data_IF_320205177319
#
_entry.id   IF_320205177319
#
_cell.length_a   1.000
_cell.length_b   1.000
_cell.length_c   1.000
_cell.angle_alpha   90.00
_cell.angle_beta   90.00
_cell.angle_gamma   90.00
#
_symmetry.space_group_name_H-M   'P 1'
#
loop_
_entity.id
_entity.type
_entity.pdbx_description
1 polymer ?
#
# COMPACT_ATOMS: atom_id res chain seq x y z
N UNK A 1 -11.73 24.83 -2.32
CA UNK A 1 -12.17 25.71 -1.48
C UNK A 1 -11.22 25.79 -0.29
N UNK A 2 -10.82 27.19 0.21
CA UNK A 2 -10.15 27.71 1.21
C UNK A 2 -10.40 26.90 2.51
N UNK A 3 -9.83 25.61 3.16
CA UNK A 3 -10.47 25.35 4.39
C UNK A 3 -9.62 25.93 5.72
N UNK A 4 -8.78 26.91 5.29
CA UNK A 4 -7.95 27.15 6.73
C UNK A 4 -8.76 28.09 7.52
N UNK A 5 -9.87 29.02 7.27
CA UNK A 5 -10.92 29.02 8.49
C UNK A 5 -11.59 27.99 8.99
N UNK A 6 -11.77 27.25 8.54
CA UNK A 6 -12.43 25.96 9.76
C UNK A 6 -11.29 24.92 10.17
N UNK A 7 -10.36 25.21 9.60
CA UNK A 7 -8.73 24.22 10.61
C UNK A 7 -8.18 25.40 12.06
N UNK A 8 -8.59 26.76 11.34
CA UNK A 8 -8.47 27.55 12.62
C UNK A 8 -9.49 28.02 13.88
N UNK A 9 -10.85 27.50 13.28
CA UNK A 9 -11.69 27.90 14.12
C UNK A 9 -11.85 26.14 14.81
N UNK A 10 -11.67 25.30 14.42
CA UNK A 10 -11.36 24.00 15.19
C UNK A 10 -10.32 23.97 15.83
N UNK A 11 -8.85 24.60 15.78
CA UNK A 11 -7.97 24.96 16.22
C UNK A 11 -8.22 25.82 17.89
N UNK A 12 -9.33 26.69 17.46
CA UNK A 12 -9.51 27.84 18.62
C UNK A 12 -10.75 26.93 19.69
N UNK A 13 -11.48 26.03 18.92
CA UNK A 13 -12.01 25.35 19.65
C UNK A 13 -11.89 24.24 20.79
N UNK A 14 -10.88 23.95 20.37
CA UNK A 14 -9.39 22.62 21.16
C UNK A 14 -9.22 23.54 22.16
N UNK A 15 -8.28 24.59 22.19
CA UNK A 15 -7.90 25.14 22.57
C UNK A 15 -8.68 25.83 23.96
N UNK A 16 -9.93 26.34 23.84
CA UNK A 16 -11.02 26.56 24.68
C UNK A 16 -11.79 25.14 25.17
N UNK A 17 -11.89 24.27 24.92
CA UNK A 17 -12.12 23.03 25.71
C UNK A 17 -10.86 22.61 26.53
N UNK A 18 -9.15 23.25 26.49
CA UNK A 18 -8.11 22.77 27.22
C UNK A 18 -8.46 23.69 28.46
N UNK A 19 -8.47 25.00 28.12
CA UNK A 19 -8.09 26.08 28.77
C UNK A 19 -9.85 26.72 29.41
N UNK A 20 -10.71 25.85 29.29
CA UNK A 20 -12.35 25.80 29.87
C UNK A 20 -13.16 26.93 29.22
N UNK A 21 -14.64 26.11 28.77
CA UNK A 21 -15.77 26.85 28.16
C UNK A 21 -16.15 28.09 28.73
N UNK A 22 -16.11 28.26 29.69
CA UNK A 22 -15.92 29.68 30.52
C UNK A 22 -15.58 30.75 30.23
N UNK A 23 -14.12 30.77 29.53
CA UNK A 23 -13.40 31.79 28.61
C UNK A 23 -13.71 31.99 27.33
N UNK A 24 -14.69 31.50 26.33
CA UNK A 24 -15.71 31.41 25.42
C UNK A 24 -15.81 33.03 24.70
N UNK A 25 -16.61 33.86 26.14
CA UNK A 25 -17.13 34.84 26.06
C UNK A 25 -15.88 36.37 26.07
N UNK A 26 -15.01 35.76 26.27
CA UNK A 26 -13.25 36.32 26.61
C UNK A 26 -12.47 36.33 25.63
N UNK A 27 -12.69 35.35 24.78
CA UNK A 27 -11.41 34.51 23.28
C UNK A 27 -11.93 35.65 22.44
N UNK A 28 -11.40 36.72 22.39
CA UNK A 28 -11.42 37.27 20.85
C UNK A 28 -10.96 36.48 19.82
N UNK A 29 -9.87 35.74 20.07
CA UNK A 29 -9.41 34.95 18.59
C UNK A 29 -10.36 33.82 18.49
N UNK A 30 -10.85 33.36 19.24
CA UNK A 30 -12.14 32.30 18.67
C UNK A 30 -13.49 33.23 18.23
N UNK A 31 -13.89 34.77 18.60
CA UNK A 31 -14.76 35.34 18.11
C UNK A 31 -14.30 35.82 16.87
N UNK A 32 -13.15 36.21 16.35
CA UNK A 32 -12.59 36.84 14.95
C UNK A 32 -12.67 34.80 14.00
N UNK A 33 -12.44 34.34 14.60
CA UNK A 33 -12.51 32.78 14.16
C UNK A 33 -14.39 32.38 13.30
N UNK A 34 -14.80 32.56 14.74
CA UNK A 34 -16.23 31.93 14.01
C UNK A 34 -16.71 33.62 12.77
N UNK A 35 -16.31 34.77 13.40
CA UNK A 35 -16.71 36.03 11.84
C UNK A 35 -16.12 35.47 10.64
N UNK A 36 -14.96 35.25 10.75
CA UNK A 36 -14.51 34.55 8.85
C UNK A 36 -15.26 33.62 8.46
N UNK A 37 -16.19 32.31 9.40
CA UNK A 37 -16.95 32.06 9.09
C UNK A 37 -18.49 32.63 8.47
N UNK A 38 -18.74 33.77 8.52
CA UNK A 38 -19.34 34.25 7.60
C UNK A 38 -19.70 34.28 6.42
N UNK A 39 -17.98 34.65 5.48
CA UNK A 39 -18.13 34.97 4.48
C UNK A 39 -18.02 33.51 3.35
N UNK A 40 -18.24 31.91 4.58
CA UNK A 40 -18.49 30.85 4.11
C UNK A 40 -20.23 30.00 4.34
N UNK A 41 -20.68 30.66 5.03
CA UNK A 41 -22.04 30.69 5.12
C UNK A 41 -23.28 30.87 3.64
N UNK A 42 -22.80 31.38 3.12
CA UNK A 42 -23.54 31.41 1.41
C UNK A 42 -22.80 30.49 0.32
N UNK A 43 -22.03 29.53 1.25
CA UNK A 43 -21.40 28.49 -0.01
C UNK A 43 -22.26 26.58 0.16
N UNK A 44 -22.75 26.73 1.85
CA UNK A 44 -23.15 25.88 2.00
C UNK A 44 -24.17 25.87 3.09
N UNK A 45 -25.04 24.82 3.35
CA UNK A 45 -26.13 25.14 4.51
C UNK A 45 -25.41 24.55 5.74
N UNK A 46 -24.49 23.59 5.38
CA UNK A 46 -23.33 23.36 6.76
C UNK A 46 -22.60 24.32 7.61
N UNK A 47 -21.83 25.05 6.83
CA UNK A 47 -21.15 26.22 7.04
C UNK A 47 -21.83 27.55 7.26
N UNK A 48 -23.15 27.30 6.68
CA UNK A 48 -24.27 28.60 7.84
C UNK A 48 -24.48 28.07 9.70
N UNK A 49 -25.14 26.56 9.20
CA UNK A 49 -24.85 26.38 10.71
C UNK A 49 -23.78 26.27 11.65
N UNK A 50 -22.65 25.82 11.15
CA UNK A 50 -21.01 26.07 11.71
C UNK A 50 -21.16 27.59 12.28
N UNK A 51 -21.26 28.84 11.60
CA UNK A 51 -21.58 30.06 11.99
C UNK A 51 -22.17 30.53 12.74
N UNK A 52 -23.68 30.18 12.76
CA UNK A 52 -24.59 30.09 13.50
C UNK A 52 -24.51 29.67 14.99
N UNK A 53 -24.03 28.43 15.14
CA UNK A 53 -23.83 28.10 15.90
C UNK A 53 -22.46 28.46 17.08
N UNK A 54 -21.58 28.79 16.60
CA UNK A 54 -20.32 29.67 16.67
C UNK A 54 -20.36 30.91 17.39
N UNK A 55 -21.89 31.86 16.94
CA UNK A 55 -22.12 33.03 17.13
C UNK A 55 -22.98 32.81 18.33
N UNK A 56 -24.12 31.86 18.30
CA UNK A 56 -24.21 31.18 19.76
C UNK A 56 -23.99 30.92 20.80
N UNK A 57 -22.85 30.05 20.58
CA UNK A 57 -21.36 30.08 21.41
C UNK A 57 -20.84 30.84 22.07
N UNK A 58 -20.73 32.18 21.59
CA UNK A 58 -20.41 33.58 21.71
C UNK A 58 -21.04 34.21 22.23
N UNK A 59 -22.51 34.50 22.26
CA UNK A 59 -23.56 35.34 22.90
C UNK A 59 -23.78 34.74 24.13
N UNK A 60 -24.33 32.95 23.56
CA UNK A 60 -25.41 33.03 24.91
C UNK A 60 -25.03 32.37 26.42
N UNK A 61 -26.10 32.75 27.24
CA UNK A 61 -25.68 32.46 28.99
C UNK A 61 -25.26 30.72 28.90
N UNK A 62 -25.03 30.54 30.29
CA UNK A 62 -24.32 29.54 30.54
C UNK A 62 -24.94 28.43 30.46
N UNK A 63 -26.70 28.45 30.29
CA UNK A 63 -26.82 27.14 30.67
C UNK A 63 -27.03 26.68 29.26
N UNK A 64 -27.03 25.00 28.75
CA UNK A 64 -26.34 24.29 27.45
C UNK A 64 -25.39 25.09 26.81
N UNK A 65 -24.21 25.71 27.34
CA UNK A 65 -22.90 25.95 26.79
C UNK A 65 -21.77 24.87 26.37
N UNK A 66 -22.35 23.99 26.87
CA UNK A 66 -21.48 22.68 26.91
C UNK A 66 -21.37 21.84 25.97
N UNK A 67 -23.06 21.60 25.29
CA UNK A 67 -23.49 20.57 24.90
C UNK A 67 -23.13 21.49 23.42
N UNK A 68 -23.78 22.95 23.20
CA UNK A 68 -23.68 23.66 22.15
C UNK A 68 -22.04 23.58 21.77
N UNK A 69 -21.07 23.44 22.65
CA UNK A 69 -20.09 23.87 22.35
C UNK A 69 -19.23 22.42 21.50
N UNK A 70 -20.10 21.05 22.38
CA UNK A 70 -19.50 19.90 21.49
C UNK A 70 -20.02 19.53 20.61
N UNK A 71 -21.05 20.22 19.88
CA UNK A 71 -22.04 19.48 18.86
C UNK A 71 -21.50 20.62 17.56
N UNK A 72 -20.89 21.81 17.94
CA UNK A 72 -20.35 22.90 17.19
C UNK A 72 -18.73 22.14 16.21
N UNK A 73 -18.01 21.85 17.94
CA UNK A 73 -16.77 21.08 17.81
C UNK A 73 -16.82 19.68 17.10
N UNK A 74 -17.73 18.73 17.24
CA UNK A 74 -18.35 17.55 16.32
C UNK A 74 -18.69 18.00 14.40
N UNK A 75 -19.74 18.92 14.45
CA UNK A 75 -19.83 19.30 13.12
C UNK A 75 -18.76 19.72 12.60
N UNK A 76 -17.77 20.33 13.01
CA UNK A 76 -16.78 20.87 12.17
C UNK A 76 -15.68 20.03 11.94
N UNK A 77 -15.35 19.24 13.00
CA UNK A 77 -14.97 17.45 12.38
C UNK A 77 -15.18 16.24 11.79
N UNK A 78 -16.70 16.54 11.36
CA UNK A 78 -16.84 15.61 11.18
C UNK A 78 -16.97 16.46 9.14
N UNK A 79 -16.96 17.75 9.00
CA UNK A 79 -16.91 18.76 8.08
C UNK A 79 -15.27 18.48 7.65
N UNK A 80 -14.16 18.55 8.43
CA UNK A 80 -13.35 18.28 7.82
C UNK A 80 -12.64 17.20 7.75
N UNK A 81 -12.90 16.40 8.54
CA UNK A 81 -13.48 14.93 7.84
C UNK A 81 -13.54 14.58 6.83
N UNK A 82 -14.56 15.02 6.07
CA UNK A 82 -15.39 14.75 4.73
C UNK A 82 -15.01 15.55 3.56
N UNK A 83 -14.21 16.83 4.18
CA UNK A 83 -13.93 17.94 3.03
C UNK A 83 -11.86 17.64 2.80
N UNK A 84 -11.64 16.78 3.47
CA UNK A 84 -10.05 16.60 3.26
C UNK A 84 -10.09 15.79 2.66
N UNK A 85 -9.67 16.62 1.22
CA UNK A 85 -9.03 16.04 -0.11
C UNK A 85 -8.49 14.76 0.17
N UNK A 86 -8.88 13.93 0.32
CA UNK A 86 -7.62 12.49 0.02
C UNK A 86 -7.32 11.89 -1.19
N UNK A 87 -8.15 12.72 -2.60
CA UNK A 87 -7.92 12.59 -4.12
C UNK A 87 -7.67 14.24 -4.57
N UNK A 88 -6.57 13.90 -4.95
CA UNK A 88 -5.59 14.87 -6.02
C UNK A 88 -5.55 14.36 -7.44
N UNK A 89 -6.27 13.55 -7.85
CA UNK A 89 -6.50 13.18 -9.12
C UNK A 89 -7.76 13.55 -9.89
N UNK A 90 -7.42 13.53 -11.20
CA UNK A 90 -8.75 13.98 -12.39
C UNK A 90 -9.77 12.87 -12.79
N UNK A 91 -9.44 12.02 -12.45
CA UNK A 91 -10.34 10.09 -12.88
C UNK A 91 -10.40 9.70 -11.53
N UNK A 92 -11.34 9.26 -11.70
CA UNK A 92 -11.59 8.03 -10.79
C UNK A 92 -10.65 6.44 -10.16
N UNK A 93 -10.05 5.94 -9.81
CA UNK A 93 -9.45 5.15 -9.93
C UNK A 93 -9.50 4.04 -9.58
N UNK A 94 -9.44 3.08 -9.97
CA UNK A 94 -10.15 1.45 -9.25
C UNK A 94 -9.12 1.33 -7.96
N UNK A 95 -9.67 1.05 -6.68
CA UNK A 95 -8.60 0.96 -5.88
C UNK A 95 -8.98 -0.68 -5.81
N UNK A 96 -7.27 -1.11 -5.74
CA UNK A 96 -7.18 -2.46 -5.84
C UNK A 96 -7.05 -2.82 -4.31
N UNK A 97 -8.05 -3.47 -3.86
CA UNK A 97 -8.20 -3.95 -2.66
C UNK A 97 -8.43 -5.67 -2.67
N UNK A 98 -7.87 -5.86 -1.21
CA UNK A 98 -8.27 -7.68 -1.02
C UNK A 98 -9.78 -7.43 -0.28
N UNK A 99 -10.03 -6.59 0.07
CA UNK A 99 -11.68 -6.52 0.88
C UNK A 99 -12.86 -7.06 -0.10
N UNK A 100 -13.20 -7.80 0.43
CA UNK A 100 -14.48 -8.07 -0.12
C UNK A 100 -14.31 -9.67 -1.08
N UNK A 101 -13.22 -10.38 -0.96
CA UNK A 101 -12.57 -11.50 -0.68
C UNK A 101 -13.38 -12.62 -0.23
N UNK A 102 -13.31 -13.80 -0.54
CA UNK A 102 -13.91 -15.17 0.54
C UNK A 102 -12.41 -15.26 1.79
N UNK A 103 -12.62 -15.42 2.95
CA UNK A 103 -11.58 -15.20 4.03
C UNK A 103 -10.79 -14.44 4.20
N UNK A 104 -11.62 -12.96 3.90
CA UNK A 104 -11.16 -11.63 3.73
C UNK A 104 -11.03 -11.24 5.66
N UNK A 105 -11.83 -12.36 6.72
CA UNK A 105 -12.17 -12.19 8.07
C UNK A 105 -11.71 -13.49 8.17
N UNK A 106 -11.16 -13.50 9.73
CA UNK A 106 -10.97 -14.35 10.59
C UNK A 106 -11.29 -14.21 11.77
N UNK A 107 -12.25 -14.97 12.37
CA UNK A 107 -12.43 -14.70 14.20
C UNK A 107 -11.49 -14.99 14.78
N UNK A 108 -9.60 -14.58 14.59
CA UNK A 108 -8.92 -15.08 15.20
C UNK A 108 -8.55 -14.32 16.26
N UNK A 109 -8.41 -14.32 17.81
CA UNK A 109 -8.26 -13.60 18.84
C UNK A 109 -6.76 -12.89 19.02
N UNK A 110 -6.87 -11.95 19.26
CA UNK A 110 -5.21 -11.58 18.97
C UNK A 110 -4.38 -12.12 20.05
N UNK A 111 -4.62 -12.81 21.36
CA UNK A 111 -3.67 -13.65 22.02
C UNK A 111 -3.38 -15.16 21.01
N UNK A 112 -4.08 -15.51 20.15
CA UNK A 112 -3.14 -16.92 19.23
C UNK A 112 -2.43 -15.84 18.02
N UNK A 113 -2.36 -14.98 18.11
CA UNK A 113 -1.49 -13.63 17.25
C UNK A 113 -0.32 -13.35 17.76
N UNK A 114 -0.29 -13.50 18.72
CA UNK A 114 0.55 -12.20 19.79
C UNK A 114 2.18 -12.68 19.92
N UNK A 115 2.04 -13.75 20.19
CA UNK A 115 3.16 -14.31 19.94
C UNK A 115 3.97 -14.67 18.65
N UNK A 116 3.19 -14.60 17.51
CA UNK A 116 3.31 -14.53 15.80
C UNK A 116 3.98 -13.37 15.50
N UNK A 117 3.43 -12.36 16.11
CA UNK A 117 3.36 -10.85 15.40
C UNK A 117 4.26 -10.16 16.47
N UNK A 118 5.07 -10.46 17.74
CA UNK A 118 5.89 -10.28 19.11
C UNK A 118 7.00 -11.16 18.04
N UNK A 119 7.16 -12.06 17.59
CA UNK A 119 8.47 -13.04 16.81
C UNK A 119 9.06 -12.82 15.31
N UNK A 120 7.80 -11.66 14.65
CA UNK A 120 8.52 -10.61 13.48
C UNK A 120 8.18 -9.84 13.65
N UNK A 121 8.41 -8.93 14.91
CA UNK A 121 8.89 -7.56 15.21
C UNK A 121 10.41 -7.25 16.42
N UNK A 122 10.24 -8.77 16.85
CA UNK A 122 11.27 -9.15 17.76
C UNK A 122 12.97 -9.16 16.80
N UNK A 123 14.05 -9.29 17.57
CA UNK A 123 15.02 -9.33 17.09
C UNK A 123 15.66 -10.22 17.97
N UNK A 124 15.33 -11.41 18.93
CA UNK A 124 15.66 -11.84 19.81
C UNK A 124 16.40 -13.39 19.09
N UNK A 125 16.92 -14.41 19.84
CA UNK A 125 16.91 -15.78 18.97
C UNK A 125 15.58 -16.12 19.52
N UNK A 126 15.54 -17.22 18.63
CA UNK A 126 14.48 -18.62 18.79
C UNK A 126 12.75 -17.59 18.62
N UNK A 127 12.74 -16.51 17.83
CA UNK A 127 11.79 -16.33 16.80
C UNK A 127 11.71 -16.79 15.35
N UNK A 128 12.87 -17.29 14.74
CA UNK A 128 12.53 -18.44 14.21
C UNK A 128 11.88 -19.45 13.90
N UNK A 129 11.81 -19.97 15.48
CA UNK A 129 11.39 -21.41 16.30
C UNK A 129 9.50 -20.87 16.14
N UNK A 130 9.37 -19.92 16.21
CA UNK A 130 8.05 -19.29 17.01
C UNK A 130 7.37 -19.11 15.20
N UNK A 131 7.64 -18.86 14.53
CA UNK A 131 7.16 -18.34 13.37
C UNK A 131 7.30 -19.26 12.48
N UNK A 132 8.67 -20.28 12.24
CA UNK A 132 8.29 -21.40 12.04
C UNK A 132 6.98 -22.29 12.12
N UNK A 133 7.11 -22.51 13.72
CA UNK A 133 5.97 -23.72 14.26
C UNK A 133 4.71 -23.10 14.10
N UNK A 134 4.46 -21.94 13.98
CA UNK A 134 3.10 -20.98 13.59
C UNK A 134 2.44 -21.29 12.65
N UNK A 135 3.54 -21.09 11.63
CA UNK A 135 3.37 -20.99 9.64
C UNK A 135 3.26 -22.23 9.19
N UNK A 136 4.41 -23.78 9.78
CA UNK A 136 4.48 -24.34 8.95
C UNK A 136 3.82 -25.61 9.06
N UNK A 137 2.76 -25.69 10.21
CA UNK A 137 1.76 -26.60 10.27
C UNK A 137 0.62 -26.66 9.69
N UNK A 138 0.91 -26.04 8.65
CA UNK A 138 -0.61 -25.53 7.65
C UNK A 138 -1.77 -24.92 8.66
N UNK A 139 -1.33 -23.65 9.34
CA UNK A 139 -2.54 -23.34 9.68
C UNK A 139 -3.38 -22.19 9.00
N UNK A 140 -4.24 -22.82 8.27
CA UNK A 140 -4.81 -21.86 6.86
C UNK A 140 -5.45 -20.77 7.60
N UNK A 141 -5.90 -20.62 8.59
CA UNK A 141 -6.61 -19.68 9.25
C UNK A 141 -5.81 -18.52 9.61
N UNK A 142 -4.92 -18.78 10.34
CA UNK A 142 -3.60 -17.78 10.78
C UNK A 142 -2.57 -17.66 9.22
N UNK A 143 -2.43 -18.33 8.30
CA UNK A 143 -1.56 -18.06 7.01
C UNK A 143 -2.59 -16.71 6.54
N UNK A 144 -3.62 -17.05 6.11
CA UNK A 144 -4.89 -16.57 5.71
C UNK A 144 -5.11 -14.97 6.36
N UNK A 145 -4.85 -14.89 7.33
CA UNK A 145 -5.35 -13.80 8.11
C UNK A 145 -4.10 -12.61 7.54
N UNK A 146 -5.72 -11.47 7.43
CA UNK A 146 -4.58 -10.39 6.61
C UNK A 146 -3.96 -9.67 7.59
N UNK A 147 -3.54 -9.66 8.31
CA UNK A 147 -2.68 -8.87 9.57
C UNK A 147 -1.63 -10.09 9.71
N UNK A 148 -1.36 -10.87 10.10
CA UNK A 148 -0.51 -12.10 9.09
C UNK A 148 0.18 -11.87 8.16
N UNK A 149 -0.77 -11.58 6.71
CA UNK A 149 0.50 -10.93 5.49
C UNK A 149 0.95 -10.32 5.53
N UNK A 150 1.04 -9.26 6.15
CA UNK A 150 1.64 -8.05 6.04
C UNK A 150 2.83 -8.14 6.87
N UNK A 151 2.87 -9.02 7.65
CA UNK A 151 4.28 -9.40 8.72
C UNK A 151 5.01 -10.57 7.58
N UNK A 152 4.11 -11.26 7.17
CA UNK A 152 4.90 -12.62 6.00
C UNK A 152 5.52 -11.66 5.06
N UNK A 153 4.92 -10.46 4.41
CA UNK A 153 5.83 -9.78 3.44
C UNK A 153 6.67 -9.34 3.91
N UNK A 154 6.54 -8.22 4.80
CA UNK A 154 7.61 -7.72 5.63
C UNK A 154 8.78 -8.66 6.03
N UNK A 155 8.86 -9.74 6.54
CA UNK A 155 9.83 -11.01 6.59
C UNK A 155 10.74 -11.26 5.46
N UNK A 156 10.26 -10.60 4.23
CA UNK A 156 11.04 -10.99 3.05
C UNK A 156 12.50 -9.85 2.98
N UNK A 157 12.54 -9.32 3.98
CA UNK A 157 13.13 -8.00 4.38
C UNK A 157 14.52 -8.63 5.74
N UNK A 158 14.35 -9.50 6.12
CA UNK A 158 14.46 -10.41 7.55
C UNK A 158 16.20 -10.23 7.11
N UNK A 159 16.52 -10.45 8.26
CA UNK A 159 18.10 -10.36 8.17
C UNK A 159 18.68 -11.53 8.65
N UNK A 160 17.68 -12.62 9.12
CA UNK A 160 17.69 -14.22 8.87
C UNK A 160 17.24 -14.81 7.64
N UNK A 161 17.92 -15.23 7.08
CA UNK A 161 18.03 -16.24 5.51
C UNK A 161 17.00 -16.99 6.09
N UNK A 162 16.72 -18.16 6.97
CA UNK A 162 15.81 -18.97 7.17
C UNK A 162 14.59 -18.43 7.33
N UNK A 163 14.44 -17.11 7.87
CA UNK A 163 12.81 -16.62 7.97
C UNK A 163 12.12 -16.33 6.58
N UNK A 164 13.23 -15.53 5.78
CA UNK A 164 12.83 -15.22 4.55
C UNK A 164 13.13 -15.99 3.16
N UNK A 165 13.49 -17.58 3.57
CA UNK A 165 13.41 -19.24 2.76
C UNK A 165 11.86 -19.21 3.12
N UNK A 166 11.44 -19.44 4.21
CA UNK A 166 10.46 -19.52 4.84
C UNK A 166 9.15 -18.72 4.06
N UNK A 167 9.09 -17.33 4.28
CA UNK A 167 8.29 -16.41 3.66
C UNK A 167 8.21 -16.12 2.33
N UNK A 168 9.31 -16.70 1.68
CA UNK A 168 9.12 -17.10 0.18
C UNK A 168 8.02 -18.47 0.07
N UNK A 169 9.00 -19.20 0.61
CA UNK A 169 7.95 -20.89 0.41
C UNK A 169 6.26 -20.43 0.81
N UNK A 170 6.06 -20.11 1.89
CA UNK A 170 4.74 -19.79 2.40
C UNK A 170 3.83 -19.04 1.53
N UNK A 171 4.50 -17.89 0.71
CA UNK A 171 3.47 -16.62 0.19
C UNK A 171 3.40 -17.31 -1.32
N UNK A 172 4.24 -18.35 -1.76
CA UNK A 172 3.99 -18.89 -3.27
C UNK A 172 3.09 -19.60 -3.05
N UNK A 173 2.54 -20.27 -1.74
CA UNK A 173 1.40 -21.17 -1.53
C UNK A 173 -0.08 -20.56 -1.63
N UNK A 174 0.26 -19.09 -1.79
CA UNK A 174 -1.27 -18.03 -1.66
C UNK A 174 -1.61 -17.82 -3.09
N UNK A 175 -3.35 -17.54 -2.97
CA UNK A 175 -3.74 -17.61 -4.38
C UNK A 175 -3.51 -16.02 -5.21
N UNK A 176 -3.96 -15.27 -5.99
CA UNK A 176 -3.77 -14.48 -6.67
C UNK A 176 -4.14 -12.96 -5.71
N UNK A 177 -4.96 -12.98 -4.16
CA UNK A 177 -5.49 -12.67 -3.70
C UNK A 177 -4.21 -11.88 -3.03
N UNK A 178 -3.27 -12.35 -3.04
CA UNK A 178 -1.75 -11.63 -1.96
C UNK A 178 -1.43 -10.75 -2.80
N UNK A 179 -1.58 -10.81 -4.16
CA UNK A 179 -0.51 -9.82 -5.39
C UNK A 179 -0.44 -8.58 -5.21
N UNK A 180 -2.11 -7.99 -4.76
CA UNK A 180 -2.06 -6.41 -5.27
C UNK A 180 -1.15 -6.04 -3.42
N UNK A 181 -1.40 -6.73 -2.45
CA UNK A 181 -0.22 -6.65 -1.00
C UNK A 181 1.27 -6.65 -1.14
N UNK A 182 1.63 -7.81 -2.38
CA UNK A 182 2.84 -7.72 -2.61
C UNK A 182 3.62 -6.54 -3.50
N UNK A 183 2.97 -5.84 -4.43
CA UNK A 183 3.33 -4.64 -5.19
C UNK A 183 3.26 -3.21 -4.50
N UNK A 184 1.98 -3.18 -3.15
CA UNK A 184 2.01 -2.23 -2.35
C UNK A 184 3.30 -1.74 -1.67
N UNK A 185 4.24 -1.29 -2.27
CA UNK A 185 5.12 -0.32 -1.65
C UNK A 185 6.35 -0.73 -2.72
N UNK A 186 5.73 -1.46 -3.56
CA UNK A 186 7.19 -1.87 -4.79
C UNK A 186 7.59 -1.16 -5.14
N UNK A 187 9.22 -1.12 -5.25
CA UNK A 187 9.88 -0.16 -5.59
C UNK A 187 11.07 -1.13 -6.90
N UNK A 188 11.07 -1.16 -8.43
CA UNK A 188 11.85 -1.87 -9.11
C UNK A 188 13.18 -1.37 -8.58
N UNK A 189 13.84 -0.62 -8.13
CA UNK A 189 14.98 0.20 -8.26
C UNK A 189 15.03 -1.32 -6.28
N UNK A 190 14.41 -1.37 -6.02
CA UNK A 190 15.04 -2.24 -4.67
C UNK A 190 15.33 -2.93 -4.93
N UNK A 191 16.48 -3.91 -3.79
CA UNK A 191 17.43 -5.61 -3.29
C UNK A 191 16.67 -6.36 -3.16
N UNK A 192 16.69 -7.34 -2.41
CA UNK A 192 16.46 -8.73 -1.92
C UNK A 192 15.01 -8.55 -1.84
N UNK A 193 14.52 -7.86 -0.83
CA UNK A 193 13.02 -7.68 -0.74
C UNK A 193 12.21 -7.93 -1.95
N UNK A 194 12.36 -6.68 -2.75
CA UNK A 194 11.56 -6.54 -4.11
C UNK A 194 11.91 -7.80 -4.75
N UNK A 195 12.48 -8.17 -4.73
CA UNK A 195 13.22 -9.55 -6.03
C UNK A 195 12.43 -10.52 -5.58
N UNK A 196 12.25 -10.75 -4.28
CA UNK A 196 11.32 -12.11 -3.84
C UNK A 196 10.18 -11.64 -4.23
N UNK A 197 9.44 -10.87 -3.41
CA UNK A 197 8.49 -10.01 -4.06
C UNK A 197 8.04 -10.03 -5.16
N UNK A 198 8.48 -9.72 -6.31
CA UNK A 198 8.67 -10.27 -7.74
C UNK A 198 8.59 -11.65 -8.40
N UNK A 199 9.53 -12.59 -7.78
CA UNK A 199 9.37 -13.80 -7.78
C UNK A 199 8.25 -14.75 -7.31
N UNK A 200 7.64 -14.32 -6.03
CA UNK A 200 6.38 -14.72 -5.72
C UNK A 200 5.54 -14.46 -6.66
N UNK A 201 5.27 -12.76 -6.97
CA UNK A 201 4.23 -12.27 -8.17
C UNK A 201 4.39 -13.13 -9.41
N UNK A 202 5.67 -13.78 -9.85
CA UNK A 202 5.73 -14.37 -11.25
C UNK A 202 5.32 -15.81 -10.98
N UNK A 203 5.36 -16.52 -10.09
CA UNK A 203 4.88 -17.75 -9.66
C UNK A 203 3.68 -17.68 -9.72
N UNK A 204 2.99 -16.82 -8.63
CA UNK A 204 1.20 -16.79 -8.65
C UNK A 204 0.83 -16.29 -10.29
N UNK A 205 1.12 -15.61 -10.32
CA UNK A 205 0.54 -14.98 -12.24
C UNK A 205 0.66 -15.30 -13.35
N UNK A 206 1.97 -16.13 -13.63
CA UNK A 206 2.80 -16.57 -14.80
C UNK A 206 2.00 -15.79 -15.73
N UNK A 207 1.63 -15.85 -16.92
CA UNK A 207 1.99 -14.84 -17.89
C UNK A 207 0.65 -13.91 -17.49
N UNK A 208 -0.73 -14.10 -16.64
CA UNK A 208 -1.19 -12.74 -16.36
C UNK A 208 -0.75 -11.63 -15.76
N UNK A 209 0.40 -11.69 -14.99
CA UNK A 209 1.70 -10.56 -14.67
C UNK A 209 2.16 -9.84 -15.89
N UNK A 210 2.08 -9.84 -16.98
CA UNK A 210 2.60 -9.72 -18.42
C UNK A 210 3.21 -7.88 -18.26
N UNK A 211 2.31 -7.30 -17.98
CA UNK A 211 1.64 -5.63 -17.79
C UNK A 211 2.96 -5.21 -16.49
N UNK A 212 3.18 -5.60 -15.91
CA UNK A 212 3.75 -6.01 -14.31
C UNK A 212 5.19 -5.96 -14.39
N UNK A 213 5.65 -7.40 -15.49
CA UNK A 213 6.95 -7.51 -15.76
C UNK A 213 7.50 -6.53 -16.75
N UNK A 214 6.76 -6.27 -18.09
CA UNK A 214 7.06 -4.88 -18.46
C UNK A 214 7.89 -4.12 -17.85
N UNK A 215 6.92 -3.36 -17.30
CA UNK A 215 7.10 -2.32 -16.31
C UNK A 215 8.27 -2.21 -14.84
N UNK A 216 9.03 -3.34 -15.03
CA UNK A 216 9.54 -3.99 -13.94
C UNK A 216 11.17 -3.67 -14.92
N UNK A 217 10.76 -4.32 -16.02
CA UNK A 217 11.79 -4.51 -17.12
C UNK A 217 12.17 -3.05 -17.80
N UNK A 218 11.34 -2.28 -17.69
CA UNK A 218 11.83 -0.78 -18.01
C UNK A 218 12.55 0.02 -16.77
N UNK A 219 11.78 0.24 -15.89
CA UNK A 219 11.86 1.21 -14.41
C UNK A 219 12.73 0.19 -13.40
N UNK A 220 13.33 -1.53 -13.99
CA UNK A 220 13.83 -2.01 -12.73
C UNK A 220 15.36 -1.75 -12.24
N UNK A 221 16.22 -1.99 -11.52
CA UNK A 221 17.24 -2.36 -11.28
C UNK A 221 17.62 -3.67 -12.04
N UNK A 222 19.11 -3.63 -12.09
CA UNK A 222 19.47 -4.66 -12.65
C UNK A 222 19.27 -6.00 -12.45
N UNK A 223 19.26 -6.75 -11.21
CA UNK A 223 18.68 -7.78 -10.46
C UNK A 223 17.04 -7.99 -10.51
N UNK A 224 16.51 -6.62 -10.11
CA UNK A 224 14.66 -6.90 -10.50
C UNK A 224 14.18 -7.66 -12.47
N UNK A 225 15.11 -6.14 -12.96
CA UNK A 225 15.02 -6.87 -14.38
C UNK A 225 15.27 -8.32 -14.88
N UNK A 226 16.33 -8.77 -14.17
CA UNK A 226 17.16 -10.00 -14.42
C UNK A 226 15.46 -11.12 -14.71
N UNK A 227 14.45 -10.90 -13.05
CA UNK A 227 13.75 -11.40 -12.78
C UNK A 227 12.58 -11.32 -13.56
N UNK A 228 12.16 -10.06 -14.05
CA UNK A 228 11.05 -9.71 -15.02
C UNK A 228 11.05 -10.21 -16.61
N UNK A 229 12.56 -10.27 -16.89
CA UNK A 229 13.20 -10.70 -18.30
C UNK A 229 12.51 -12.14 -18.20
N UNK A 230 12.48 -13.16 -17.20
CA UNK A 230 12.35 -13.93 -17.08
C UNK A 230 11.03 -14.74 -17.18
N UNK A 231 10.33 -13.63 -16.00
CA UNK A 231 8.91 -14.11 -16.08
C UNK A 231 7.90 -13.67 -17.51
N UNK A 232 8.39 -12.83 -18.77
CA UNK A 232 7.65 -12.55 -19.64
C UNK A 232 8.07 -14.01 -20.76
N UNK A 233 8.74 -14.38 -20.17
CA UNK A 233 8.46 -16.37 -21.17
C UNK A 233 7.05 -16.97 -20.86
N UNK A 234 6.32 -16.33 -19.94
CA UNK A 234 4.88 -17.46 -19.89
C UNK A 234 3.73 -16.88 -21.02
N UNK A 235 4.53 -15.25 -21.30
CA UNK A 235 3.28 -15.35 -22.45
C UNK A 235 4.22 -15.17 -23.84
N UNK A 236 3.83 -16.14 -24.95
CA UNK A 236 3.84 -16.49 -26.30
C UNK A 236 3.94 -14.85 -27.39
N UNK A 237 3.36 -13.86 -26.46
CA UNK A 237 3.09 -12.65 -27.20
C UNK A 237 3.97 -11.50 -26.95
N UNK A 238 5.23 -12.26 -26.38
CA UNK A 238 6.37 -11.22 -25.69
C UNK A 238 7.67 -11.66 -26.77
N UNK A 239 7.06 -12.17 -28.12
CA UNK A 239 8.86 -12.60 -28.85
C UNK A 239 9.13 -11.26 -29.16
N UNK A 240 8.46 -10.48 -29.46
CA UNK A 240 8.67 -9.22 -30.91
C UNK A 240 9.32 -8.17 -29.49
N UNK A 241 8.87 -7.87 -28.21
CA UNK A 241 9.52 -7.39 -27.20
C UNK A 241 10.71 -7.78 -26.31
N UNK A 242 11.10 -9.44 -26.23
CA UNK A 242 11.92 -10.11 -25.57
C UNK A 242 13.43 -10.37 -27.20
N UNK A 243 13.00 -10.31 -28.48
CA UNK A 243 13.74 -9.53 -29.93
C UNK A 243 14.89 -8.37 -29.83
N UNK A 244 13.73 -7.54 -29.45
CA UNK A 244 14.35 -6.24 -29.47
C UNK A 244 14.74 -6.14 -28.32
N UNK A 245 14.82 -6.48 -26.95
CA UNK A 245 15.80 -6.81 -26.04
C UNK A 245 17.07 -7.09 -26.37
N UNK A 246 17.30 -8.34 -26.74
CA UNK A 246 18.38 -8.65 -27.46
C UNK A 246 19.32 -7.88 -27.75
N UNK A 247 18.88 -6.54 -28.49
CA UNK A 247 19.93 -5.96 -29.20
C UNK A 247 19.91 -4.62 -28.50
N UNK A 248 19.05 -4.58 -27.33
CA UNK A 248 19.32 -2.79 -26.16
C UNK A 248 20.35 -3.85 -24.73
N UNK A 249 20.18 -4.86 -24.43
CA UNK A 249 20.30 -5.60 -23.41
C UNK A 249 22.27 -6.40 -23.52
N UNK A 250 22.60 -6.20 -22.61
CA UNK A 250 24.85 -6.64 -21.99
C UNK A 250 24.60 -7.14 -21.40
N UNK A 251 25.21 -8.17 -21.12
CA UNK A 251 26.10 -9.38 -20.28
C UNK A 251 25.12 -9.92 -19.51
N UNK A 252 24.81 -10.18 -18.09
CA UNK A 252 23.63 -11.53 -17.77
C UNK A 252 22.33 -11.04 -17.98
N UNK A 253 21.82 -9.35 -18.20
CA UNK A 253 20.35 -9.32 -18.89
C UNK A 253 20.54 -9.87 -20.55
N UNK A 254 21.03 -9.88 -21.39
CA UNK A 254 20.93 -10.49 -22.48
C UNK A 254 20.80 -11.84 -22.79
N UNK A 255 21.55 -12.71 -21.47
CA UNK A 255 21.87 -13.88 -21.30
C UNK A 255 20.41 -14.14 -21.13
N UNK A 256 19.18 -13.18 -19.95
CA UNK A 256 18.74 -14.22 -19.60
C UNK A 256 17.37 -13.69 -20.50
N UNK A 257 17.33 -12.86 -21.70
CA UNK A 257 16.79 -12.95 -22.72
C UNK A 257 16.47 -14.25 -23.29
N UNK A 258 17.98 -14.67 -23.64
CA UNK A 258 18.05 -15.69 -24.68
C UNK A 258 17.16 -16.82 -23.88
N UNK A 259 17.60 -17.07 -22.34
CA UNK A 259 17.15 -18.12 -21.88
C UNK A 259 15.50 -18.14 -21.95
N UNK A 260 15.04 -16.39 -21.57
CA UNK A 260 13.19 -16.63 -21.78
C UNK A 260 12.92 -16.91 -23.48
N UNK A 261 13.74 -16.39 -24.35
CA UNK A 261 13.07 -16.52 -25.91
C UNK A 261 13.55 -18.27 -25.93
N UNK A 262 13.91 -18.83 -25.07
CA UNK A 262 13.77 -20.66 -25.61
C UNK A 262 12.78 -21.26 -25.06
N UNK A 263 11.87 -20.38 -24.33
CA UNK A 263 10.56 -21.02 -24.12
C UNK A 263 9.38 -20.64 -24.96
N UNK A 264 10.01 -19.74 -26.29
CA UNK A 264 9.04 -19.27 -27.13
C UNK A 264 8.78 -20.37 -28.06
N UNK A 265 7.63 -20.31 -28.63
CA UNK A 265 7.63 -21.38 -30.21
C UNK A 265 7.68 -20.13 -31.25
N UNK A 266 8.66 -19.90 -31.84
CA UNK A 266 8.54 -18.79 -33.08
C UNK A 266 9.69 -18.97 -33.67
N UNK A 267 9.73 -19.19 -35.12
CA UNK A 267 10.81 -19.26 -36.01
C UNK A 267 11.94 -18.78 -36.13
N UNK A 268 11.91 -17.40 -35.32
CA UNK A 268 12.55 -16.34 -35.77
C UNK A 268 13.49 -16.57 -34.53
N UNK A 269 13.04 -17.29 -33.20
CA UNK A 269 14.03 -17.81 -32.31
C UNK A 269 15.29 -18.18 -32.60
N UNK A 270 14.65 -19.23 -33.11
CA UNK A 270 15.42 -20.77 -33.91
C UNK A 270 16.59 -20.08 -34.53
N UNK A 271 16.12 -19.35 -35.44
CA UNK A 271 16.85 -18.28 -36.46
C UNK A 271 18.29 -17.72 -35.75
N UNK A 272 17.99 -17.26 -34.45
CA UNK A 272 18.76 -16.12 -33.84
C UNK A 272 19.52 -16.89 -33.05
N UNK A 273 19.51 -18.56 -32.44
CA UNK A 273 20.02 -19.18 -32.01
C UNK A 273 21.00 -19.85 -32.98
N UNK A 274 20.26 -20.34 -34.03
CA UNK A 274 21.64 -20.57 -35.27
C UNK A 274 22.63 -19.96 -35.33
N UNK A 275 22.74 -18.27 -35.30
CA UNK A 275 23.65 -17.36 -35.29
C UNK A 275 24.60 -17.38 -34.29
N UNK A 276 24.24 -17.95 -33.10
CA UNK A 276 24.47 -18.41 -31.90
C UNK A 276 25.50 -19.59 -31.87
N UNK A 277 25.08 -20.61 -32.37
CA UNK A 277 25.86 -21.95 -32.43
C UNK A 277 27.09 -21.59 -34.03
N UNK A 278 26.36 -20.89 -34.83
CA UNK A 278 27.62 -20.47 -35.71
C UNK A 278 28.88 -19.76 -35.70
N UNK A 279 29.08 -18.99 -34.48
CA UNK A 279 30.27 -18.33 -34.06
C UNK A 279 31.03 -19.47 -33.36
N UNK A 280 32.00 -19.89 -34.21
CA UNK A 280 33.31 -20.72 -33.73
C UNK A 280 34.04 -20.17 -32.36
N UNK A 281 33.96 -21.46 -31.73
CA UNK A 281 34.67 -21.32 -30.09
C UNK A 281 36.21 -20.46 -30.72
N UNK A 282 37.20 -19.19 -29.70
CA UNK A 282 37.92 -18.55 -29.67
C UNK A 282 38.97 -19.53 -29.42
#
# INVERSE_FOLDING_TARGET
>A
MNLEPLYELKNRLENVSIVGINLVKDDFRLQRAVDQMKGYASAAKVFKQIYEMGQKLIEGDEEDKCDLFLDLLALLDAVLCTQATTYTGDNLQKIETTAGKENFYQELHYSELSELIAAFKGTGGGRFRVIDSTLRWNNPEIVNDFRVKKFMINGLNDSYSGIIDLMIKMLKKQGKEIVPLLKEGFDPQGKKEMIARLEIIKDICKGEGNEFYKYCVENGGKEVKEVAIGALAYDQDNVDYLLDLVKKERGKLKNKVFESLAYMDDERVKKEWDKFFRKKPF
#
